data_IF_980684561640
#
_entry.id   IF_980684561640
#
_cell.length_a   1.000
_cell.length_b   1.000
_cell.length_c   1.000
_cell.angle_alpha   90.00
_cell.angle_beta   90.00
_cell.angle_gamma   90.00
#
_symmetry.space_group_name_H-M   'P 1'
#
loop_
_entity.id
_entity.type
_entity.pdbx_description
1 polymer ?
#
# COMPACT_ATOMS: atom_id res chain seq x y z
N UNK A 1 -9.26 -1.03 -35.50
CA UNK A 1 -8.69 0.20 -34.87
C UNK A 1 -9.38 0.86 -33.40
N UNK A 2 -10.58 0.51 -33.39
CA UNK A 2 -10.91 1.63 -32.47
C UNK A 2 -11.10 0.35 -31.32
N UNK A 3 -10.80 -1.11 -31.04
CA UNK A 3 -10.75 -2.21 -30.26
C UNK A 3 -9.69 -2.34 -29.48
N UNK A 4 -8.73 -1.74 -30.38
CA UNK A 4 -7.25 -1.85 -30.18
C UNK A 4 -6.85 -0.42 -28.68
N UNK A 5 -7.35 0.63 -29.48
CA UNK A 5 -7.23 1.99 -28.23
C UNK A 5 -7.66 1.38 -27.47
N UNK A 6 -8.77 0.60 -26.95
CA UNK A 6 -9.80 0.36 -25.90
C UNK A 6 -8.75 -0.11 -25.01
N UNK A 7 -8.76 -1.38 -25.70
CA UNK A 7 -7.27 -2.80 -24.71
C UNK A 7 -6.26 -1.86 -24.17
N UNK A 8 -5.77 -0.94 -25.30
CA UNK A 8 -4.71 0.21 -25.06
C UNK A 8 -5.06 0.85 -23.62
N UNK A 9 -5.87 1.34 -23.25
CA UNK A 9 -6.41 2.45 -22.33
C UNK A 9 -6.65 1.27 -20.70
N UNK A 10 -7.52 -0.10 -20.96
CA UNK A 10 -7.70 -1.04 -19.72
C UNK A 10 -6.13 -1.18 -19.44
N UNK A 11 -5.10 -1.31 -20.20
CA UNK A 11 -3.60 -1.98 -19.68
C UNK A 11 -3.33 -0.64 -19.30
N UNK A 12 -3.46 0.32 -19.56
CA UNK A 12 -2.55 1.74 -19.28
C UNK A 12 -3.09 2.14 -17.70
N UNK A 13 -4.31 2.24 -17.60
CA UNK A 13 -5.58 1.77 -15.93
C UNK A 13 -5.11 0.88 -15.18
N UNK A 14 -4.41 -0.51 -15.65
CA UNK A 14 -4.31 -1.86 -14.83
C UNK A 14 -2.81 -1.42 -14.76
N UNK A 15 -1.71 -0.84 -15.45
CA UNK A 15 -0.52 -0.14 -15.04
C UNK A 15 -0.15 0.68 -14.03
N UNK A 16 -1.44 1.49 -14.32
CA UNK A 16 -1.82 2.77 -13.26
C UNK A 16 -2.06 2.30 -11.72
N UNK A 17 -2.64 1.26 -11.32
CA UNK A 17 -3.54 1.18 -10.14
C UNK A 17 -2.28 0.11 -9.58
N UNK A 18 -1.48 -0.76 -10.68
CA UNK A 18 -0.27 -1.66 -10.00
C UNK A 18 0.94 -0.20 -9.09
N UNK A 19 1.14 0.84 -10.11
CA UNK A 19 1.93 1.72 -9.68
C UNK A 19 2.12 3.00 -8.50
N UNK A 20 -0.14 3.09 -8.36
CA UNK A 20 -0.46 3.47 -7.25
C UNK A 20 -0.37 2.87 -5.84
N UNK A 21 -0.98 1.39 -6.11
CA UNK A 21 -0.06 0.18 -4.50
C UNK A 21 1.11 0.22 -4.64
N UNK A 22 2.12 0.50 -5.56
CA UNK A 22 3.21 0.61 -5.14
C UNK A 22 3.87 1.64 -4.24
N UNK A 23 3.49 2.86 -4.48
CA UNK A 23 3.51 3.81 -4.03
C UNK A 23 2.92 3.73 -2.50
N UNK A 24 1.79 3.21 -2.27
CA UNK A 24 1.08 2.91 -1.29
C UNK A 24 1.82 2.36 -0.17
N UNK A 25 2.16 1.55 -0.90
CA UNK A 25 2.74 0.26 0.08
C UNK A 25 4.18 0.88 0.37
N UNK A 26 4.89 1.94 -0.24
CA UNK A 26 6.49 2.66 0.17
C UNK A 26 5.63 3.47 1.67
N UNK A 27 4.40 4.17 1.66
CA UNK A 27 4.45 4.89 2.71
C UNK A 27 3.88 4.22 3.70
N UNK A 28 3.37 2.81 3.45
CA UNK A 28 3.15 2.09 4.63
C UNK A 28 4.85 1.85 5.14
N UNK A 29 5.50 1.01 4.61
CA UNK A 29 7.24 1.11 4.69
C UNK A 29 7.31 2.52 5.64
N UNK A 30 7.53 3.23 5.27
CA UNK A 30 8.11 4.35 5.72
C UNK A 30 6.97 5.08 6.98
N UNK A 31 6.40 4.49 7.52
CA UNK A 31 5.07 5.18 8.45
C UNK A 31 5.82 3.89 9.17
N UNK A 32 6.10 2.47 9.14
CA UNK A 32 6.20 1.59 10.36
C UNK A 32 7.95 1.67 10.77
N UNK A 33 8.34 2.14 9.69
CA UNK A 33 10.35 2.39 10.30
C UNK A 33 10.11 4.06 11.16
N UNK A 34 8.99 4.78 10.87
CA UNK A 34 8.50 5.72 11.80
C UNK A 34 7.97 5.67 13.22
N UNK A 35 7.32 4.54 13.32
CA UNK A 35 6.76 4.48 14.57
C UNK A 35 7.93 3.96 15.51
N UNK A 36 8.57 2.75 14.63
CA UNK A 36 9.60 1.94 15.31
C UNK A 36 10.35 3.14 16.01
N UNK A 37 10.99 4.36 15.11
CA UNK A 37 11.70 5.27 15.74
C UNK A 37 11.51 5.68 17.02
N UNK A 38 9.76 6.30 16.56
CA UNK A 38 9.29 7.07 17.62
C UNK A 38 9.32 5.91 19.02
N UNK A 39 9.02 4.19 19.15
CA UNK A 39 9.24 3.88 20.07
C UNK A 39 10.40 3.84 20.42
N UNK A 40 11.49 4.22 19.94
CA UNK A 40 12.70 3.74 20.39
C UNK A 40 13.44 4.50 21.04
N UNK A 41 12.96 5.92 20.43
CA UNK A 41 13.28 7.16 21.31
C UNK A 41 12.44 7.41 22.43
N UNK A 42 11.31 6.71 22.80
CA UNK A 42 10.27 6.90 23.60
C UNK A 42 11.06 6.46 24.79
N UNK A 43 11.38 4.93 24.69
CA UNK A 43 12.03 4.01 25.62
C UNK A 43 13.74 4.49 25.81
N UNK A 44 14.33 5.46 25.20
CA UNK A 44 15.09 5.60 25.73
C UNK A 44 14.71 6.77 26.47
N UNK A 45 14.02 7.51 26.29
CA UNK A 45 13.24 8.33 27.55
C UNK A 45 12.90 8.11 28.27
N UNK A 46 12.19 7.00 28.18
CA UNK A 46 10.85 6.71 29.75
C UNK A 46 11.25 5.55 29.31
N UNK A 47 12.57 4.78 29.82
CA UNK A 47 12.61 3.31 30.14
C UNK A 47 11.89 2.53 30.87
N UNK A 48 11.11 2.95 32.24
CA UNK A 48 10.59 2.25 32.96
C UNK A 48 8.76 2.13 32.58
N UNK A 49 8.62 2.81 31.43
CA UNK A 49 7.18 3.08 31.25
C UNK A 49 7.38 1.94 29.32
N UNK A 50 8.30 1.59 29.37
CA UNK A 50 8.95 1.52 27.79
C UNK A 50 7.77 0.38 26.83
N UNK A 51 7.01 -0.75 27.64
CA UNK A 51 6.07 -1.27 27.19
C UNK A 51 5.13 -0.78 27.11
N UNK A 52 4.75 0.27 28.26
CA UNK A 52 3.38 0.99 27.79
C UNK A 52 3.27 2.03 26.46
N UNK A 53 4.31 2.60 26.87
CA UNK A 53 3.92 3.76 25.57
C UNK A 53 4.71 2.99 23.92
N UNK A 54 5.00 1.97 24.16
CA UNK A 54 5.08 1.03 22.80
C UNK A 54 3.84 0.83 22.47
N UNK A 55 2.52 0.25 23.26
CA UNK A 55 1.73 -0.18 22.77
C UNK A 55 0.63 0.93 22.22
N UNK A 56 0.56 2.02 23.54
CA UNK A 56 0.09 3.50 22.69
C UNK A 56 -0.02 3.80 21.69
N UNK A 57 1.69 4.09 21.52
CA UNK A 57 2.22 4.91 19.94
C UNK A 57 1.54 3.77 18.86
N UNK A 58 1.75 2.16 18.74
CA UNK A 58 1.35 1.09 17.99
C UNK A 58 -0.46 1.06 17.64
N UNK A 59 -1.26 1.62 18.58
CA UNK A 59 -2.56 1.60 19.03
C UNK A 59 -2.95 2.80 17.97
N UNK A 60 -2.48 3.97 18.10
CA UNK A 60 -2.06 4.38 17.74
C UNK A 60 -2.47 4.91 16.24
N UNK A 61 -1.57 4.12 15.12
CA UNK A 61 -1.16 4.10 14.01
C UNK A 61 -1.97 2.53 13.49
N UNK A 62 -2.22 1.63 14.15
CA UNK A 62 -2.33 0.58 13.93
C UNK A 62 -3.55 0.40 12.65
N UNK A 63 -4.54 1.89 12.77
CA UNK A 63 -5.94 2.29 12.12
C UNK A 63 -5.00 2.03 10.88
N UNK A 64 -4.47 3.74 10.51
CA UNK A 64 -3.90 3.73 9.38
C UNK A 64 -3.38 2.96 8.68
N UNK A 65 -2.58 2.16 9.66
CA UNK A 65 -1.47 1.45 8.99
C UNK A 65 -1.99 0.22 8.30
N UNK A 66 -3.05 -0.22 8.69
CA UNK A 66 -3.76 -1.59 8.28
C UNK A 66 -4.77 -0.80 7.14
N UNK A 67 -5.25 -0.11 7.10
CA UNK A 67 -5.93 0.84 6.02
C UNK A 67 -5.27 0.45 4.87
N UNK A 68 -3.69 1.21 4.99
CA UNK A 68 -2.79 1.59 3.95
C UNK A 68 -2.80 0.41 3.24
N UNK A 69 -2.15 -1.05 4.33
CA UNK A 69 -1.83 -1.92 3.78
C UNK A 69 -2.89 -2.71 3.23
N UNK A 70 -4.35 -2.76 3.20
CA UNK A 70 -5.78 -2.99 2.70
C UNK A 70 -5.76 -2.55 1.30
N UNK A 71 -5.58 -1.41 1.12
CA UNK A 71 -5.94 -0.66 0.17
C UNK A 71 -5.22 -0.69 -1.33
N UNK A 72 -3.72 -0.81 -0.49
CA UNK A 72 -2.94 -1.16 -1.06
C UNK A 72 -2.49 -2.74 -2.13
N UNK A 73 -3.08 -3.60 -1.16
CA UNK A 73 -3.32 -4.85 -1.60
C UNK A 73 -4.69 -4.67 -2.68
N UNK A 74 -5.59 -4.42 -2.32
CA UNK A 74 -6.83 -3.95 -3.75
C UNK A 74 -6.55 -3.36 -5.05
N UNK A 75 -5.67 -2.50 -4.92
CA UNK A 75 -5.64 -1.65 -5.88
C UNK A 75 -4.62 -2.30 -6.39
N UNK A 76 -3.36 -3.30 -5.99
CA UNK A 76 -2.87 -4.05 -6.93
C UNK A 76 -3.49 -5.44 -7.61
N UNK A 77 -4.43 -6.31 -6.59
CA UNK A 77 -5.21 -7.07 -7.18
C UNK A 77 -6.20 -6.41 -8.97
N UNK A 78 -6.65 -5.32 -8.79
CA UNK A 78 -7.85 -4.50 -9.62
C UNK A 78 -6.97 -4.49 -10.63
N UNK A 79 -5.56 -3.83 -10.77
CA UNK A 79 -4.46 -3.26 -11.48
C UNK A 79 -4.31 -4.64 -12.54
N UNK A 80 -3.81 -5.49 -11.84
CA UNK A 80 -3.18 -6.94 -12.33
C UNK A 80 -4.76 -7.60 -12.89
N UNK A 81 -5.57 -7.51 -12.84
CA UNK A 81 -6.81 -7.97 -13.40
C UNK A 81 -7.40 -7.00 -14.83
N UNK A 82 -7.03 -5.97 -14.25
CA UNK A 82 -7.20 -5.31 -15.76
C UNK A 82 -6.53 -5.41 -16.60
N UNK A 83 -4.57 -5.46 -16.06
CA UNK A 83 -4.00 -5.46 -16.87
C UNK A 83 -4.13 -7.58 -17.71
N UNK A 84 -4.59 -8.33 -17.10
CA UNK A 84 -5.14 -9.66 -17.73
C UNK A 84 -6.35 -9.75 -18.67
N UNK A 85 -6.97 -8.76 -18.31
CA UNK A 85 -8.68 -8.84 -18.65
C UNK A 85 -8.21 -8.08 -20.00
N UNK A 86 -7.43 -6.82 -20.59
CA UNK A 86 -6.50 -6.49 -21.86
C UNK A 86 -5.70 -7.37 -22.65
N UNK A 87 -4.86 -8.05 -21.62
CA UNK A 87 -4.52 -9.14 -22.46
C UNK A 87 -5.11 -10.07 -23.42
N UNK A 88 -6.12 -10.61 -22.13
CA UNK A 88 -7.02 -11.70 -22.87
C UNK A 88 -8.13 -11.30 -23.82
N UNK A 89 -8.49 -10.19 -23.41
CA UNK A 89 -9.04 -9.10 -25.33
C UNK A 89 -8.17 -9.00 -26.23
N UNK A 90 -6.98 -8.55 -25.60
CA UNK A 90 -5.95 -8.40 -27.15
C UNK A 90 -5.61 -9.53 -28.16
N UNK A 91 -6.07 -11.04 -27.51
CA UNK A 91 -5.76 -12.26 -27.82
C UNK A 91 -7.38 -12.58 -28.70
N UNK A 92 -8.43 -12.22 -28.29
CA UNK A 92 -9.50 -12.75 -29.25
C UNK A 92 -9.77 -11.79 -30.70
#
# INVERSE_FOLDING_TARGET
MKNKMITQGVFLLGVLMIYLAATQFNQYIVTQATIDTQITVANQLYPEESAQLASQVRSQFSGPVNTILFTTFADFIIGLLLCLAAYAWHKE
#
